data_IF_227468987215
#
_entry.id   IF_227468987215
#
_cell.length_a   1.000
_cell.length_b   1.000
_cell.length_c   1.000
_cell.angle_alpha   90.00
_cell.angle_beta   90.00
_cell.angle_gamma   90.00
#
_symmetry.space_group_name_H-M   'P 1'
#
loop_
_entity.id
_entity.type
_entity.pdbx_description
1 polymer ?
#
# COMPACT_ATOMS: atom_id res chain seq x y z
N UNK A 1 4.27 2.68 -11.84
CA UNK A 1 5.55 2.36 -11.64
C UNK A 1 6.38 3.54 -10.98
N UNK A 2 7.18 3.67 -9.88
CA UNK A 2 8.25 4.76 -9.28
C UNK A 2 9.22 3.99 -9.36
N UNK A 3 10.62 4.50 -10.06
CA UNK A 3 11.70 3.91 -9.72
C UNK A 3 12.05 5.08 -8.65
N UNK A 4 12.91 4.35 -7.56
CA UNK A 4 13.50 4.86 -6.18
C UNK A 4 14.94 4.76 -6.54
N UNK A 5 15.43 4.08 -7.20
CA UNK A 5 17.00 3.72 -7.49
C UNK A 5 18.01 5.40 -7.27
N UNK A 6 17.44 6.14 -8.01
CA UNK A 6 18.37 7.45 -7.68
C UNK A 6 17.80 8.07 -6.80
N UNK A 7 18.26 9.53 -6.51
CA UNK A 7 18.05 10.45 -5.28
C UNK A 7 16.81 10.54 -5.11
N UNK A 8 16.24 11.36 -6.37
CA UNK A 8 14.98 11.75 -7.23
C UNK A 8 14.64 10.45 -7.43
N UNK A 9 12.95 10.18 -6.83
CA UNK A 9 11.84 8.77 -7.46
C UNK A 9 11.46 9.14 -8.91
N UNK A 10 11.62 8.46 -9.79
CA UNK A 10 11.08 8.73 -11.07
C UNK A 10 9.99 7.21 -11.86
N UNK A 11 9.06 8.89 -12.43
CA UNK A 11 8.00 8.00 -13.16
C UNK A 11 8.55 6.58 -13.70
N UNK A 12 8.08 5.48 -13.91
CA UNK A 12 8.55 4.55 -15.15
C UNK A 12 7.86 4.17 -16.29
N UNK A 13 6.83 3.87 -15.37
CA UNK A 13 5.32 3.81 -15.82
C UNK A 13 4.33 4.17 -15.72
N UNK A 14 2.70 4.75 -16.05
CA UNK A 14 2.16 4.66 -15.60
C UNK A 14 0.44 3.97 -16.30
N UNK A 15 0.11 3.17 -15.94
CA UNK A 15 -1.24 2.38 -16.56
C UNK A 15 -2.47 2.89 -16.05
N UNK A 16 -3.56 3.23 -16.21
CA UNK A 16 -5.13 3.28 -16.36
C UNK A 16 -5.71 2.61 -17.33
N UNK A 17 -6.63 1.75 -16.61
CA UNK A 17 -7.94 1.22 -17.23
C UNK A 17 -9.25 2.00 -17.02
N UNK A 18 -9.65 2.88 -18.02
CA UNK A 18 -11.01 3.17 -17.34
C UNK A 18 -12.33 2.71 -18.37
N UNK A 19 -13.48 2.08 -18.10
CA UNK A 19 -14.47 2.21 -18.36
C UNK A 19 -14.89 3.50 -19.20
N UNK A 20 -15.53 3.14 -20.36
CA UNK A 20 -15.94 4.22 -21.15
C UNK A 20 -16.91 3.23 -22.50
N UNK A 21 -18.08 4.76 -23.01
CA UNK A 21 -18.80 3.77 -23.83
C UNK A 21 -18.67 3.32 -25.13
N UNK A 22 -19.52 3.15 -25.37
CA UNK A 22 -18.87 1.83 -26.74
C UNK A 22 -18.98 2.50 -28.03
N UNK A 23 -19.79 3.72 -28.34
CA UNK A 23 -19.22 5.09 -29.21
C UNK A 23 -18.29 6.00 -28.72
N UNK A 24 -17.02 5.79 -28.75
CA UNK A 24 -16.08 6.53 -28.76
C UNK A 24 -15.31 6.46 -29.57
N UNK A 25 -14.16 7.83 -29.66
CA UNK A 25 -12.94 7.55 -30.66
C UNK A 25 -11.75 7.54 -29.42
N UNK A 26 -11.08 6.48 -29.70
CA UNK A 26 -10.28 5.71 -29.28
C UNK A 26 -8.43 6.96 -28.94
N UNK A 27 -8.64 7.67 -29.69
CA UNK A 27 -7.32 8.44 -30.20
C UNK A 27 -7.80 9.60 -29.15
N UNK A 28 -8.79 10.04 -29.36
CA UNK A 28 -9.55 11.18 -28.66
C UNK A 28 -9.58 11.08 -27.12
N UNK A 29 -10.16 9.63 -26.59
CA UNK A 29 -10.47 9.28 -25.02
C UNK A 29 -8.37 9.14 -24.88
N UNK A 30 -7.87 8.27 -25.45
CA UNK A 30 -6.30 8.44 -24.69
C UNK A 30 -5.85 9.55 -24.66
N UNK A 31 -6.15 10.59 -25.28
CA UNK A 31 -5.54 11.82 -25.63
C UNK A 31 -6.02 12.72 -24.06
N UNK A 32 -7.55 12.45 -23.68
CA UNK A 32 -8.24 13.14 -23.05
C UNK A 32 -7.63 12.63 -21.40
N UNK A 33 -7.28 11.37 -21.67
CA UNK A 33 -6.72 10.57 -20.21
C UNK A 33 -5.64 11.31 -20.00
N UNK A 34 -4.21 11.16 -20.78
CA UNK A 34 -2.77 12.07 -21.10
C UNK A 34 -3.18 13.32 -20.43
N UNK A 35 -3.74 13.83 -20.96
CA UNK A 35 -3.31 15.23 -20.68
C UNK A 35 -4.60 16.03 -19.43
N UNK A 36 -5.31 15.50 -19.58
CA UNK A 36 -6.49 15.98 -18.02
C UNK A 36 -5.95 14.46 -16.97
N UNK A 37 -5.93 13.96 -17.11
CA UNK A 37 -5.71 12.91 -15.52
C UNK A 37 -4.20 12.73 -15.53
N UNK A 38 -3.40 12.23 -16.47
CA UNK A 38 -1.86 11.78 -15.90
C UNK A 38 -1.48 13.07 -16.06
N UNK A 39 -0.62 13.94 -16.50
CA UNK A 39 -0.25 15.10 -16.85
C UNK A 39 -0.44 16.10 -15.67
N UNK A 40 -2.18 16.11 -15.22
CA UNK A 40 -2.42 17.01 -14.11
C UNK A 40 -2.20 16.58 -13.04
N UNK A 41 -1.49 15.23 -12.85
CA UNK A 41 -1.45 14.41 -11.04
C UNK A 41 0.23 14.43 -11.49
N UNK A 42 0.78 14.33 -12.37
CA UNK A 42 2.40 14.65 -13.19
C UNK A 42 2.41 15.83 -12.15
N UNK A 43 2.00 16.49 -12.94
CA UNK A 43 2.74 18.34 -12.81
C UNK A 43 2.19 18.66 -11.12
N UNK A 44 1.16 18.18 -10.43
CA UNK A 44 0.85 18.45 -9.00
C UNK A 44 2.05 18.16 -8.06
N UNK A 45 2.44 16.97 -8.22
CA UNK A 45 3.94 16.59 -7.52
C UNK A 45 5.27 16.62 -7.85
N UNK A 46 5.17 17.23 -9.34
CA UNK A 46 6.54 17.63 -9.86
C UNK A 46 7.57 16.90 -9.92
N UNK A 47 7.12 15.67 -10.80
CA UNK A 47 7.82 14.49 -11.18
C UNK A 47 8.01 14.67 -12.64
N UNK A 48 8.86 13.78 -13.24
CA UNK A 48 8.85 13.54 -14.61
C UNK A 48 8.15 13.24 -15.92
N UNK A 49 8.13 14.00 -17.02
CA UNK A 49 7.12 13.90 -17.87
C UNK A 49 7.79 12.75 -18.94
N UNK A 50 8.67 12.20 -18.91
CA UNK A 50 8.87 11.15 -20.29
C UNK A 50 9.13 10.10 -19.14
N UNK A 51 7.86 9.40 -19.54
CA UNK A 51 6.93 7.79 -18.57
C UNK A 51 6.89 7.07 -19.85
N UNK A 52 6.26 5.77 -19.69
CA UNK A 52 5.85 4.88 -20.44
C UNK A 52 4.09 4.90 -20.14
N UNK A 53 3.72 5.61 -20.89
CA UNK A 53 2.04 5.42 -21.04
C UNK A 53 1.07 4.28 -21.26
N UNK A 54 0.71 3.61 -21.04
CA UNK A 54 -0.62 2.56 -21.07
C UNK A 54 -1.79 2.76 -20.42
N UNK A 55 -2.96 3.25 -21.59
CA UNK A 55 -4.42 3.14 -20.86
C UNK A 55 -4.81 2.58 -22.08
N UNK A 56 -5.98 1.62 -21.53
CA UNK A 56 -6.80 0.64 -22.07
C UNK A 56 -5.38 -0.13 -22.84
N UNK A 57 -4.64 -1.22 -22.05
CA UNK A 57 -3.68 -1.72 -22.56
C UNK A 57 -4.25 -2.99 -23.27
N UNK A 58 -5.58 -4.13 -22.82
CA UNK A 58 -5.94 -5.04 -23.41
C UNK A 58 -7.06 -4.27 -24.73
N UNK A 59 -7.26 -3.21 -24.93
CA UNK A 59 -8.52 -2.92 -25.87
C UNK A 59 -9.73 -2.25 -24.80
N UNK A 60 -11.16 -2.63 -25.54
CA UNK A 60 -11.68 -1.68 -25.45
C UNK A 60 -12.64 -2.27 -23.72
N UNK A 61 -13.09 -1.31 -23.17
CA UNK A 61 -13.66 -1.67 -21.76
C UNK A 61 -14.79 -1.13 -21.48
N UNK A 62 -15.79 -1.47 -22.24
CA UNK A 62 -16.86 -0.79 -22.23
C UNK A 62 -17.88 -1.44 -20.66
N UNK A 63 -17.66 -2.76 -21.01
CA UNK A 63 -18.84 -3.68 -20.12
C UNK A 63 -17.52 -3.50 -18.44
N UNK A 64 -18.45 -2.91 -17.51
CA UNK A 64 -17.54 -2.56 -16.26
C UNK A 64 -18.57 -2.56 -15.16
N UNK A 65 -18.09 -2.46 -13.75
CA UNK A 65 -19.38 -2.40 -12.41
C UNK A 65 -19.54 -4.10 -12.30
N UNK A 66 -20.77 -3.95 -11.68
CA UNK A 66 -20.67 -5.73 -11.26
C UNK A 66 -21.04 -6.70 -11.83
N UNK A 67 -21.54 -5.97 -13.21
CA UNK A 67 -21.88 -7.05 -14.66
C UNK A 67 -20.87 -7.86 -15.44
N UNK A 68 -19.34 -6.76 -15.46
CA UNK A 68 -18.04 -7.63 -15.38
C UNK A 68 -17.17 -7.92 -14.33
N UNK A 69 -17.29 -7.80 -13.11
CA UNK A 69 -16.96 -7.84 -11.88
C UNK A 69 -17.47 -7.91 -10.67
N UNK A 70 -18.18 -8.80 -10.12
CA UNK A 70 -19.23 -8.75 -9.09
C UNK A 70 -18.02 -8.18 -7.63
N UNK A 71 -16.97 -8.43 -8.14
CA UNK A 71 -15.83 -8.57 -6.89
C UNK A 71 -16.00 -9.22 -5.39
N UNK A 72 -14.98 -9.58 -4.88
CA UNK A 72 -15.41 -10.60 -3.48
C UNK A 72 -14.09 -9.81 -2.42
N UNK A 73 -15.25 -9.78 -1.16
CA UNK A 73 -14.86 -9.08 -0.10
C UNK A 73 -13.38 -9.90 0.24
N UNK A 74 -12.19 -9.13 0.84
CA UNK A 74 -10.79 -9.67 1.23
C UNK A 74 -10.38 -10.02 0.03
N UNK A 75 -10.96 -9.58 -1.13
CA UNK A 75 -9.50 -10.06 -2.54
C UNK A 75 -9.08 -9.40 -2.97
N UNK A 76 -8.98 -8.17 -2.26
CA UNK A 76 -7.59 -7.07 -2.70
C UNK A 76 -6.92 -6.86 -1.26
N UNK A 77 -6.00 -7.97 -0.87
CA UNK A 77 -5.60 -7.86 0.57
C UNK A 77 -4.63 -6.70 0.53
N UNK A 78 -3.75 -6.62 -0.37
CA UNK A 78 -2.62 -6.09 -0.97
C UNK A 78 -2.85 -4.72 -1.07
N UNK A 79 -4.14 -4.45 -2.17
CA UNK A 79 -4.15 -3.03 -2.61
C UNK A 79 -4.69 -2.14 -1.00
N UNK A 80 -5.41 -3.00 -0.04
CA UNK A 80 -6.27 -2.21 1.15
C UNK A 80 -5.02 -1.69 2.28
N UNK A 81 -3.63 -2.40 1.95
CA UNK A 81 -2.39 -2.37 2.96
C UNK A 81 -1.96 -1.62 2.11
N UNK A 82 -0.56 -1.88 1.89
CA UNK A 82 1.00 -1.24 1.85
C UNK A 82 1.41 -1.62 0.48
N UNK A 83 0.26 -2.42 -1.16
CA UNK A 83 0.45 -2.08 -2.25
C UNK A 83 1.90 -3.24 -2.13
N UNK A 84 1.95 -3.72 -1.30
CA UNK A 84 3.77 -4.79 -1.72
C UNK A 84 4.97 -4.28 -1.05
N UNK A 85 4.66 -2.96 -0.61
CA UNK A 85 5.95 -2.20 0.48
C UNK A 85 6.34 -2.91 1.80
N UNK A 86 5.49 -3.36 2.09
CA UNK A 86 5.66 -4.35 3.45
C UNK A 86 5.04 -5.74 3.28
N UNK A 87 5.35 -6.81 4.49
CA UNK A 87 5.25 -7.63 4.35
C UNK A 87 3.48 -8.05 4.42
N UNK A 88 2.46 -9.09 4.12
CA UNK A 88 1.18 -9.40 4.83
C UNK A 88 0.90 -10.41 5.30
N UNK A 89 0.48 -10.78 6.21
CA UNK A 89 -0.17 -11.90 7.23
C UNK A 89 -1.00 -12.55 6.42
N UNK A 90 -1.96 -12.01 5.07
CA UNK A 90 -2.57 -12.64 4.58
C UNK A 90 -4.79 -12.54 4.79
N UNK A 91 -4.66 -12.19 6.28
CA UNK A 91 -5.79 -11.49 6.33
C UNK A 91 -6.52 -10.70 6.09
N UNK A 92 -7.96 -10.95 5.71
CA UNK A 92 -8.51 -9.57 4.86
C UNK A 92 -9.09 -8.66 6.22
N UNK A 93 -9.47 -7.39 5.91
CA UNK A 93 -9.71 -6.64 7.07
C UNK A 93 -11.71 -7.00 7.47
N UNK A 94 -11.85 -6.47 6.46
CA UNK A 94 -13.58 -6.25 6.03
C UNK A 94 -14.21 -7.79 6.69
N UNK A 95 -15.21 -7.26 7.38
CA UNK A 95 -16.04 -7.98 7.95
C UNK A 95 -15.80 -8.79 9.29
N UNK A 96 -14.68 -8.07 9.98
CA UNK A 96 -13.54 -8.45 11.00
C UNK A 96 -14.32 -7.34 11.87
N UNK A 97 -14.72 -7.87 13.03
CA UNK A 97 -14.73 -7.37 14.46
C UNK A 97 -13.29 -7.04 15.50
N UNK A 98 -13.48 -5.85 16.46
CA UNK A 98 -11.89 -5.99 17.41
C UNK A 98 -10.97 -7.10 17.47
N UNK A 99 -12.33 -8.13 17.93
CA UNK A 99 -11.64 -9.41 17.99
C UNK A 99 -11.03 -10.07 17.28
N UNK A 100 -11.04 -10.55 16.24
CA UNK A 100 -10.01 -10.66 15.10
C UNK A 100 -8.68 -9.90 15.05
N UNK A 101 -8.00 -10.92 15.13
CA UNK A 101 -6.62 -10.66 15.39
C UNK A 101 -5.72 -10.33 14.22
N UNK A 102 -6.11 -10.79 13.20
CA UNK A 102 -5.89 -10.66 11.58
C UNK A 102 -6.13 -9.19 11.45
N UNK A 103 -6.97 -8.27 11.90
CA UNK A 103 -7.68 -6.99 12.07
C UNK A 103 -6.90 -5.97 13.11
N UNK A 104 -6.93 -6.56 14.33
CA UNK A 104 -6.95 -5.80 15.40
C UNK A 104 -5.05 -5.41 15.40
N UNK A 105 -4.55 -6.65 15.35
CA UNK A 105 -3.03 -6.61 15.16
C UNK A 105 -2.48 -6.56 14.44
N UNK A 106 -2.87 -5.93 13.25
CA UNK A 106 -2.44 -4.93 11.78
C UNK A 106 -2.80 -3.32 12.10
N UNK A 107 -3.70 -3.14 12.98
CA UNK A 107 -3.80 -1.59 13.35
C UNK A 107 -2.79 -0.91 14.16
N UNK A 108 -2.69 -1.76 15.28
CA UNK A 108 -1.43 -1.90 16.25
C UNK A 108 -0.67 -2.32 15.91
N UNK A 109 -0.04 -2.99 15.09
CA UNK A 109 1.81 -2.37 14.24
C UNK A 109 1.60 -1.26 13.81
N UNK A 110 0.47 -0.60 12.82
CA UNK A 110 0.60 0.73 12.39
C UNK A 110 1.02 1.64 13.19
N UNK A 111 0.31 1.32 14.14
CA UNK A 111 0.23 2.34 15.20
C UNK A 111 1.30 2.41 15.77
N UNK A 112 2.06 1.34 16.35
CA UNK A 112 3.56 1.46 16.69
C UNK A 112 4.29 1.58 15.85
N UNK A 113 4.60 1.45 14.66
CA UNK A 113 5.16 1.57 13.40
C UNK A 113 5.54 3.21 13.08
N UNK A 114 4.37 3.92 13.06
CA UNK A 114 3.58 5.68 13.37
C UNK A 114 4.79 6.45 14.45
N UNK A 115 4.35 5.55 15.79
CA UNK A 115 5.09 6.21 16.77
C UNK A 115 6.76 6.06 16.90
N UNK A 116 6.81 4.87 16.51
CA UNK A 116 8.38 4.58 16.69
C UNK A 116 9.06 5.45 15.63
N UNK A 117 8.70 5.77 14.48
CA UNK A 117 9.14 7.07 13.39
C UNK A 117 8.83 8.34 13.67
N UNK A 118 7.92 8.47 14.20
CA UNK A 118 7.25 10.04 15.16
C UNK A 118 8.71 10.41 16.58
N UNK A 119 8.83 8.94 16.87
CA UNK A 119 9.88 9.38 18.06
C UNK A 119 11.32 9.28 17.59
N UNK A 120 11.21 8.98 16.34
CA UNK A 120 12.86 9.62 15.67
C UNK A 120 14.47 8.09 15.97
N UNK A 121 13.44 7.23 16.26
CA UNK A 121 14.16 6.23 16.32
C UNK A 121 14.48 5.03 14.92
N UNK A 122 13.84 5.87 14.08
CA UNK A 122 14.18 5.62 12.74
C UNK A 122 13.33 5.87 11.41
N UNK A 123 13.72 5.89 10.04
CA UNK A 123 12.84 6.66 9.55
C UNK A 123 12.18 6.10 8.76
N UNK A 124 11.81 4.40 9.00
CA UNK A 124 11.65 3.48 8.17
C UNK A 124 11.16 2.14 9.27
N UNK A 125 9.94 1.96 9.23
CA UNK A 125 9.89 0.80 10.72
C UNK A 125 9.03 -0.22 9.72
N UNK A 126 9.01 -1.98 9.09
CA UNK A 126 8.17 -2.89 9.27
C UNK A 126 8.23 -3.62 10.43
N UNK A 127 6.74 -3.85 11.32
CA UNK A 127 6.42 -4.55 12.08
C UNK A 127 5.99 -5.78 12.07
N UNK A 128 5.77 -6.45 12.20
CA UNK A 128 5.28 -8.45 12.70
C UNK A 128 5.02 -8.66 14.08
N UNK A 129 4.10 -8.67 14.21
CA UNK A 129 3.38 -9.77 15.35
C UNK A 129 2.94 -11.14 15.27
N UNK A 130 3.57 -11.76 16.05
CA UNK A 130 2.81 -13.40 15.85
C UNK A 130 1.78 -13.62 16.87
N UNK A 131 0.47 -14.24 16.93
CA UNK A 131 -0.42 -14.70 17.52
C UNK A 131 -0.37 -16.04 17.67
N UNK A 132 -0.37 -16.57 18.92
CA UNK A 132 -1.13 -18.09 18.79
C UNK A 132 -2.72 -18.26 19.53
N UNK A 133 -3.93 -19.28 19.08
CA UNK A 133 -5.06 -19.34 19.23
C UNK A 133 -4.67 -19.35 21.06
N UNK A 134 -5.86 -18.71 21.60
CA UNK A 134 -5.47 -19.10 23.30
C UNK A 134 -4.47 -18.35 23.68
N UNK A 135 -3.60 -17.82 23.49
CA UNK A 135 -2.48 -16.99 24.28
C UNK A 135 -2.79 -15.84 23.82
N UNK A 136 -2.66 -15.16 25.12
CA UNK A 136 -3.13 -13.52 25.06
C UNK A 136 -1.68 -12.66 24.50
N UNK A 137 -0.77 -12.92 24.82
CA UNK A 137 0.37 -12.34 24.06
C UNK A 137 1.12 -12.83 23.25
N UNK A 138 1.57 -12.00 22.59
CA UNK A 138 2.22 -12.05 20.93
C UNK A 138 3.64 -13.49 21.38
N UNK A 139 3.34 -14.00 20.61
CA UNK A 139 4.46 -15.16 20.55
C UNK A 139 5.79 -14.58 20.00
N UNK A 140 5.82 -14.06 18.94
CA UNK A 140 7.04 -13.24 18.77
C UNK A 140 6.91 -11.78 18.36
N UNK A 141 7.72 -11.09 17.87
CA UNK A 141 7.66 -9.09 17.72
C UNK A 141 9.35 -9.22 16.76
N UNK A 142 8.79 -9.07 15.29
CA UNK A 142 9.95 -8.93 14.36
C UNK A 142 10.03 -7.28 14.27
N UNK A 143 10.68 -6.63 14.26
CA UNK A 143 11.05 -5.57 13.42
C UNK A 143 12.08 -5.25 12.46
N UNK A 144 12.10 -4.48 11.17
CA UNK A 144 12.63 -4.22 10.11
C UNK A 144 13.12 -2.67 9.70
N UNK A 145 14.06 -1.80 10.12
CA UNK A 145 13.85 -0.66 10.00
C UNK A 145 14.76 -0.22 8.66
N UNK A 146 15.15 -1.71 7.68
CA UNK A 146 15.78 -1.41 6.59
C UNK A 146 17.37 -0.57 6.44
N UNK A 147 17.49 -0.78 7.73
CA UNK A 147 18.86 -0.09 7.87
C UNK A 147 19.05 1.44 8.05
N UNK A 148 17.94 1.87 8.28
CA UNK A 148 17.41 3.55 8.68
C UNK A 148 17.56 4.03 10.24
N UNK A 149 18.12 2.43 10.95
CA UNK A 149 17.86 2.91 12.62
C UNK A 149 18.82 4.08 13.26
N UNK A 150 18.04 4.94 13.71
CA UNK A 150 18.85 6.26 14.30
C UNK A 150 19.87 5.58 16.13
N UNK A 151 18.74 4.35 16.69
CA UNK A 151 19.16 3.47 17.64
C UNK A 151 19.34 2.52 17.52
N UNK A 152 19.97 1.32 18.58
CA UNK A 152 19.88 0.36 18.26
C UNK A 152 18.54 -0.47 17.82
N UNK A 153 18.50 -1.78 17.73
CA UNK A 153 17.24 -2.51 17.77
C UNK A 153 16.85 -3.05 18.94
N UNK A 154 17.51 -3.74 19.75
CA UNK A 154 17.05 -4.30 21.00
C UNK A 154 16.47 -2.85 22.05
N UNK A 155 17.02 -1.66 21.84
CA UNK A 155 16.48 -0.24 22.59
C UNK A 155 14.58 -0.11 21.65
N UNK A 156 14.84 -0.42 20.32
CA UNK A 156 13.34 -0.18 19.88
C UNK A 156 12.37 -1.23 20.18
N UNK A 157 12.76 -2.78 20.32
CA UNK A 157 12.06 -3.82 20.69
C UNK A 157 11.57 -3.40 22.17
N UNK A 158 12.66 -2.91 22.89
CA UNK A 158 12.53 -2.63 24.30
C UNK A 158 11.05 -2.11 24.78
N UNK A 159 11.63 -0.43 24.02
CA UNK A 159 10.29 0.68 23.78
C UNK A 159 8.83 0.18 23.13
N UNK A 160 9.40 -0.71 22.68
CA UNK A 160 7.49 -1.41 21.85
C UNK A 160 7.40 -2.39 23.19
N UNK A 161 7.75 -2.87 24.09
CA UNK A 161 6.77 -3.90 24.61
C UNK A 161 7.29 -3.12 26.11
N UNK A 162 7.75 -2.02 26.52
CA UNK A 162 7.20 -0.89 27.46
C UNK A 162 5.98 -0.16 27.35
N UNK A 163 5.81 0.07 26.12
CA UNK A 163 4.80 1.25 25.59
C UNK A 163 3.59 0.72 25.45
N UNK A 164 3.35 -0.41 24.52
CA UNK A 164 2.12 -1.46 24.24
C UNK A 164 1.77 -2.14 24.66
N UNK A 165 0.54 -2.58 25.00
CA UNK A 165 -0.12 -3.56 25.71
C UNK A 165 -0.72 -4.54 24.43
N UNK A 166 -0.01 -5.34 24.35
CA UNK A 166 0.12 -6.18 22.78
C UNK A 166 -0.55 -7.45 23.30
#
# INVERSE_FOLDING_TARGET
>A
TIDYTDEKPVIDTILMSIQHDDDFDEAEFKKFVKENIMDAVIKKYDMNTDYRVLINPTGRFVIGGPHGDTGLTGRKIIVDTYGGYARHGGGAFSGKDPTKVDRSAAYMARYIAKNVVAADMCDELEIQLSYAIGVKEPTSIYIDTKGTEKVPHDVILEAIKQEFDL
#
